data_IF_510872285345
#
_entry.id   IF_510872285345
#
_cell.length_a   1.000
_cell.length_b   1.000
_cell.length_c   1.000
_cell.angle_alpha   90.00
_cell.angle_beta   90.00
_cell.angle_gamma   90.00
#
_symmetry.space_group_name_H-M   'P 1'
#
loop_
_entity.id
_entity.type
_entity.pdbx_description
1 polymer ?
#
# COMPACT_ATOMS: atom_id res chain seq x y z
N UNK A 1 -22.63 16.74 -49.77
CA UNK A 1 -22.73 16.19 -48.48
C UNK A 1 -21.67 16.61 -47.32
N UNK A 2 -21.57 17.19 -46.84
CA UNK A 2 -20.72 18.45 -45.86
C UNK A 2 -20.78 17.45 -44.77
N UNK A 3 -20.10 16.31 -44.35
CA UNK A 3 -19.81 15.65 -43.20
C UNK A 3 -18.86 16.71 -42.20
N UNK A 4 -19.96 17.25 -41.20
CA UNK A 4 -19.43 17.62 -39.83
C UNK A 4 -18.44 16.61 -39.23
N UNK A 5 -17.50 17.29 -39.05
CA UNK A 5 -16.72 16.48 -38.30
C UNK A 5 -16.59 16.83 -36.76
N UNK A 6 -17.27 16.72 -35.99
CA UNK A 6 -17.69 16.99 -34.35
C UNK A 6 -16.31 16.79 -33.77
N UNK A 7 -15.24 17.18 -34.16
CA UNK A 7 -14.33 17.22 -32.99
C UNK A 7 -14.62 17.83 -31.74
N UNK A 8 -15.08 16.73 -30.81
CA UNK A 8 -14.75 17.19 -29.30
C UNK A 8 -13.14 17.04 -29.02
N UNK A 9 -12.71 18.13 -29.11
CA UNK A 9 -10.92 18.14 -28.56
C UNK A 9 -11.47 18.64 -26.99
N UNK A 10 -11.15 17.40 -26.17
CA UNK A 10 -11.05 17.51 -24.57
C UNK A 10 -10.73 18.58 -24.10
N UNK A 11 -10.85 19.45 -24.24
CA UNK A 11 -10.50 20.97 -23.10
C UNK A 11 -9.66 20.15 -22.10
N UNK A 12 -8.68 20.74 -22.13
CA UNK A 12 -8.08 19.89 -20.36
C UNK A 12 -8.51 20.89 -19.69
N UNK A 13 -8.94 19.92 -18.54
CA UNK A 13 -9.51 20.54 -17.49
C UNK A 13 -8.16 21.54 -16.57
N UNK A 14 -9.14 22.70 -16.52
CA UNK A 14 -8.14 23.51 -15.74
C UNK A 14 -8.01 22.86 -14.15
N UNK A 15 -6.16 23.46 -14.38
CA UNK A 15 -5.85 22.97 -12.71
C UNK A 15 -6.69 23.09 -11.19
N UNK A 16 -7.51 24.11 -11.43
CA UNK A 16 -8.43 24.12 -10.25
C UNK A 16 -9.71 22.74 -10.15
N UNK A 17 -10.19 22.89 -11.61
CA UNK A 17 -11.11 21.55 -11.71
C UNK A 17 -10.19 19.91 -11.26
N UNK A 18 -9.22 20.06 -11.60
CA UNK A 18 -8.75 18.66 -11.20
C UNK A 18 -8.53 18.34 -9.91
N UNK A 19 -7.83 19.54 -9.12
CA UNK A 19 -7.89 19.33 -7.58
C UNK A 19 -9.10 19.39 -7.11
N UNK A 20 -10.09 20.16 -7.54
CA UNK A 20 -11.05 20.03 -6.69
C UNK A 20 -12.03 18.50 -7.10
N UNK A 21 -11.87 17.71 -8.30
CA UNK A 21 -12.76 16.16 -7.89
C UNK A 21 -11.44 15.49 -7.32
N UNK A 22 -10.08 15.41 -7.10
CA UNK A 22 -9.06 15.02 -5.99
C UNK A 22 -9.56 14.96 -5.07
N UNK A 23 -9.65 16.17 -4.39
CA UNK A 23 -10.51 16.60 -2.76
C UNK A 23 -11.41 16.12 -2.51
N UNK A 24 -12.22 15.76 -3.74
CA UNK A 24 -13.68 15.36 -3.77
C UNK A 24 -13.52 13.48 -3.19
N UNK A 25 -12.96 13.18 -4.21
CA UNK A 25 -12.68 11.91 -4.25
C UNK A 25 -11.85 11.17 -2.66
N UNK A 26 -10.89 12.02 -2.12
CA UNK A 26 -10.15 12.15 -0.97
C UNK A 26 -11.03 12.21 0.27
N UNK A 27 -12.13 13.22 0.13
CA UNK A 27 -13.61 12.92 1.05
C UNK A 27 -13.96 11.77 1.34
N UNK A 28 -14.51 11.24 0.45
CA UNK A 28 -15.23 10.09 -0.22
C UNK A 28 -14.49 9.02 1.11
N UNK A 29 -13.09 8.81 1.19
CA UNK A 29 -12.55 8.09 1.64
C UNK A 29 -12.42 8.01 3.29
N UNK A 30 -12.92 9.15 3.33
CA UNK A 30 -12.46 10.12 5.17
C UNK A 30 -13.66 9.68 5.47
N UNK A 31 -15.18 9.70 4.90
CA UNK A 31 -16.43 9.21 4.96
C UNK A 31 -16.51 7.74 5.46
N UNK A 32 -17.11 7.45 6.30
CA UNK A 32 -16.95 6.16 7.27
C UNK A 32 -18.35 5.53 7.02
N UNK A 33 -18.87 5.74 5.94
CA UNK A 33 -20.12 5.06 5.11
C UNK A 33 -21.22 6.29 4.99
N UNK A 34 -22.34 5.61 4.53
CA UNK A 34 -23.29 7.02 4.21
C UNK A 34 -24.19 7.53 5.51
N UNK A 35 -24.32 8.71 5.11
CA UNK A 35 -25.13 10.02 6.09
C UNK A 35 -26.55 8.67 6.67
N UNK A 36 -26.83 9.24 7.88
CA UNK A 36 -28.30 8.82 8.19
C UNK A 36 -28.98 9.45 7.69
N UNK A 37 -30.00 8.72 6.95
CA UNK A 37 -31.36 9.09 6.86
C UNK A 37 -32.12 9.78 8.31
N UNK A 38 -32.53 11.32 7.92
CA UNK A 38 -32.84 11.78 9.11
C UNK A 38 -34.22 12.52 8.55
N UNK A 39 -34.98 11.75 7.44
CA UNK A 39 -36.41 12.24 7.48
C UNK A 39 -37.29 11.51 7.64
N UNK A 40 -37.40 10.33 8.23
CA UNK A 40 -37.79 9.30 9.26
C UNK A 40 -38.33 9.19 10.56
N UNK A 41 -37.23 10.55 11.34
CA UNK A 41 -37.03 10.42 12.33
C UNK A 41 -38.40 11.44 12.86
N UNK A 42 -38.88 10.75 13.86
CA UNK A 42 -40.22 11.14 14.87
C UNK A 42 -39.49 12.25 15.76
N UNK A 43 -38.67 11.87 16.24
CA UNK A 43 -38.12 12.77 17.88
C UNK A 43 -37.05 13.89 16.86
N UNK A 44 -37.32 15.46 17.53
CA UNK A 44 -37.13 16.31 16.96
C UNK A 44 -35.63 16.65 17.83
N UNK A 45 -35.37 15.74 18.77
CA UNK A 45 -34.42 16.23 19.74
C UNK A 45 -33.45 15.40 18.82
N UNK A 46 -33.50 14.04 18.93
CA UNK A 46 -32.42 13.31 18.24
C UNK A 46 -32.38 13.58 17.13
N UNK A 47 -33.06 14.06 16.19
CA UNK A 47 -32.83 14.71 14.46
C UNK A 47 -31.80 15.72 14.70
N UNK A 48 -32.35 16.85 16.01
CA UNK A 48 -31.49 17.57 15.66
C UNK A 48 -29.84 17.89 16.39
N UNK A 49 -29.83 16.36 17.13
CA UNK A 49 -28.52 15.36 17.56
C UNK A 49 -27.36 15.11 16.32
N UNK A 50 -28.55 14.32 15.78
CA UNK A 50 -27.71 13.30 14.55
C UNK A 50 -27.23 14.50 13.46
N UNK A 51 -28.13 15.85 13.19
CA UNK A 51 -27.29 16.69 11.96
C UNK A 51 -26.18 17.45 12.69
N UNK A 52 -25.95 18.00 14.06
CA UNK A 52 -24.73 18.27 14.16
C UNK A 52 -23.71 17.26 14.39
N UNK A 53 -23.97 15.82 14.43
CA UNK A 53 -23.08 15.09 14.22
C UNK A 53 -22.75 14.46 13.17
N UNK A 54 -23.65 14.80 11.91
CA UNK A 54 -23.25 14.62 10.19
C UNK A 54 -22.57 15.91 9.89
N UNK A 55 -22.85 16.78 10.44
CA UNK A 55 -21.70 18.08 10.07
C UNK A 55 -20.31 17.88 11.00
N UNK A 56 -20.23 17.08 12.27
CA UNK A 56 -18.93 17.37 12.49
C UNK A 56 -18.41 16.13 11.59
N UNK A 57 -18.79 15.26 11.20
CA UNK A 57 -18.04 13.81 10.43
C UNK A 57 -17.94 14.31 8.95
N UNK A 58 -18.96 15.02 8.50
CA UNK A 58 -18.29 16.39 6.76
C UNK A 58 -16.74 16.91 7.43
N UNK A 59 -16.98 17.71 8.55
CA UNK A 59 -15.73 18.81 9.03
C UNK A 59 -14.67 17.37 8.96
N UNK A 60 -14.80 16.85 9.93
CA UNK A 60 -13.70 15.93 10.19
C UNK A 60 -12.90 15.54 8.48
N UNK A 61 -14.23 14.92 8.33
CA UNK A 61 -13.26 13.99 6.75
C UNK A 61 -12.70 15.31 5.70
N UNK A 62 -13.28 16.48 5.98
CA UNK A 62 -12.96 17.48 4.81
C UNK A 62 -11.39 17.99 5.23
N UNK A 63 -11.02 17.83 6.83
CA UNK A 63 -9.92 18.11 8.14
C UNK A 63 -9.00 16.77 6.86
N UNK A 64 -9.72 16.01 7.44
CA UNK A 64 -8.74 14.94 6.83
C UNK A 64 -7.92 14.85 5.37
N UNK A 65 -9.27 15.00 4.75
CA UNK A 65 -8.74 14.89 3.49
C UNK A 65 -7.98 16.11 2.84
N UNK A 66 -7.73 17.14 3.60
CA UNK A 66 -7.09 18.70 3.94
C UNK A 66 -5.55 18.00 4.03
N UNK A 67 -5.24 17.33 4.93
CA UNK A 67 -4.22 17.10 5.89
C UNK A 67 -3.55 15.86 4.65
N UNK A 68 -4.09 15.17 4.42
CA UNK A 68 -3.55 13.75 3.11
C UNK A 68 -3.35 14.87 2.10
N UNK A 69 -3.61 15.70 1.45
CA UNK A 69 -3.48 16.20 0.19
C UNK A 69 -2.26 17.27 0.39
N UNK A 70 -2.02 17.90 1.69
CA UNK A 70 -1.44 18.76 2.20
C UNK A 70 -0.12 19.10 2.79
N UNK A 71 -0.56 17.75 4.07
CA UNK A 71 0.96 17.75 5.20
C UNK A 71 1.77 16.19 4.47
N UNK A 72 0.99 15.52 3.70
CA UNK A 72 2.35 13.95 3.35
C UNK A 72 3.35 14.24 2.96
N UNK A 73 4.23 13.74 3.40
CA UNK A 73 5.65 14.34 3.26
C UNK A 73 6.24 13.50 1.56
N UNK A 74 5.19 12.49 1.16
CA UNK A 74 5.67 12.04 -0.35
C UNK A 74 4.39 11.11 -0.59
N UNK A 75 4.90 11.22 -2.06
CA UNK A 75 3.81 10.68 -2.51
C UNK A 75 3.65 9.15 -3.09
N UNK A 76 2.83 8.47 -3.58
CA UNK A 76 3.23 7.28 -3.91
C UNK A 76 4.19 7.15 -5.54
N UNK A 77 5.19 6.11 -5.39
CA UNK A 77 5.74 5.83 -6.65
C UNK A 77 4.79 4.90 -7.54
N UNK A 78 5.18 5.15 -9.21
CA UNK A 78 4.43 4.64 -10.09
C UNK A 78 5.07 4.43 -11.32
N UNK A 79 4.98 3.68 -12.42
CA UNK A 79 5.50 3.44 -13.39
C UNK A 79 4.86 3.41 -14.35
N UNK A 80 4.85 4.66 -15.73
CA UNK A 80 3.92 5.04 -16.64
C UNK A 80 4.56 4.63 -17.67
N UNK A 81 3.64 3.78 -18.60
CA UNK A 81 4.41 3.47 -20.09
C UNK A 81 4.01 4.75 -20.81
N UNK A 82 5.14 5.41 -21.83
CA UNK A 82 5.10 5.93 -22.94
C UNK A 82 3.95 5.43 -23.86
N UNK A 83 2.93 6.28 -24.71
CA UNK A 83 2.14 5.59 -25.68
C UNK A 83 2.18 4.30 -26.43
N UNK A 84 3.36 3.82 -26.82
CA UNK A 84 3.73 2.68 -27.54
C UNK A 84 4.21 1.44 -26.47
N UNK A 85 5.23 2.20 -25.96
CA UNK A 85 5.46 0.98 -24.45
C UNK A 85 4.54 0.41 -23.59
N UNK A 86 4.82 -0.94 -23.32
CA UNK A 86 3.76 -1.66 -22.33
C UNK A 86 4.40 -2.24 -21.06
N UNK A 87 4.02 -1.68 -19.51
CA UNK A 87 4.62 -1.68 -18.72
C UNK A 87 4.97 -3.25 -17.79
N UNK A 88 4.71 -4.15 -18.57
CA UNK A 88 5.01 -5.79 -18.10
C UNK A 88 6.48 -5.47 -18.87
N UNK A 89 6.77 -4.96 -20.13
CA UNK A 89 7.91 -5.17 -21.05
C UNK A 89 9.21 -4.55 -20.18
N UNK A 90 9.21 -3.78 -18.85
CA UNK A 90 10.11 -3.46 -18.49
C UNK A 90 10.83 -4.20 -17.24
N UNK A 91 11.97 -4.49 -17.96
CA UNK A 91 12.93 -5.19 -17.28
C UNK A 91 13.47 -4.49 -15.38
N UNK A 92 13.55 -5.57 -14.65
CA UNK A 92 14.46 -4.99 -13.29
C UNK A 92 15.50 -4.07 -13.21
N UNK A 93 16.27 -4.65 -14.34
CA UNK A 93 17.84 -3.86 -14.31
C UNK A 93 17.70 -2.22 -14.74
N UNK A 94 16.45 -2.20 -15.96
CA UNK A 94 16.39 -1.34 -16.21
C UNK A 94 15.24 0.19 -15.27
N UNK A 95 14.72 -0.81 -14.34
CA UNK A 95 14.29 0.02 -12.87
C UNK A 95 15.39 0.39 -12.23
N UNK A 96 16.18 -0.42 -12.17
CA UNK A 96 17.34 -0.19 -11.12
C UNK A 96 17.92 0.80 -11.37
N UNK A 97 18.48 1.63 -12.82
CA UNK A 97 19.46 1.90 -13.35
C UNK A 97 18.24 3.77 -13.44
N UNK A 98 16.91 3.66 -13.11
CA UNK A 98 16.20 4.89 -13.29
C UNK A 98 15.81 5.72 -11.76
N UNK A 99 16.33 4.60 -10.93
CA UNK A 99 15.63 5.13 -9.24
C UNK A 99 16.50 5.26 -8.90
N UNK A 100 16.63 5.99 -7.56
CA UNK A 100 17.22 6.69 -6.66
C UNK A 100 18.38 5.20 -6.22
N UNK A 101 19.58 5.96 -5.78
CA UNK A 101 20.63 4.81 -5.03
C UNK A 101 20.34 3.82 -4.01
N UNK A 102 19.56 4.60 -3.15
CA UNK A 102 19.00 3.73 -1.96
C UNK A 102 17.87 3.12 -2.40
N UNK A 103 16.74 3.31 -3.26
CA UNK A 103 15.53 2.47 -3.67
C UNK A 103 16.86 1.10 -4.70
N UNK A 104 17.47 1.53 -5.16
CA UNK A 104 18.27 0.58 -6.03
C UNK A 104 19.11 -0.49 -5.39
N UNK A 105 20.03 0.16 -4.23
CA UNK A 105 20.22 -1.10 -3.08
C UNK A 105 19.25 -1.82 -2.42
N UNK A 106 17.66 -1.75 -2.65
CA UNK A 106 17.17 -2.47 -2.16
C UNK A 106 16.69 -3.80 -2.90
N UNK A 107 17.40 -3.71 -4.43
CA UNK A 107 17.10 -4.94 -5.22
C UNK A 107 18.19 -5.70 -4.99
N UNK A 108 18.06 -7.02 -3.81
CA UNK A 108 18.94 -7.77 -3.91
C UNK A 108 18.29 -8.91 -4.31
N UNK A 109 19.25 -10.33 -4.43
CA UNK A 109 18.97 -11.64 -4.74
C UNK A 109 20.01 -12.53 -3.53
N UNK A 110 19.02 -13.18 -3.04
CA UNK A 110 19.79 -13.92 -1.67
C UNK A 110 19.29 -15.66 -2.29
N UNK A 111 20.80 -16.13 -2.71
CA UNK A 111 20.79 -16.92 -3.14
C UNK A 111 21.61 -17.99 -2.34
N UNK A 112 20.00 -19.70 -1.84
CA UNK A 112 20.12 -20.10 -0.69
C UNK A 112 19.62 -21.64 -1.63
N UNK A 113 20.88 -22.32 -2.10
CA UNK A 113 20.46 -23.78 -2.80
C UNK A 113 20.18 -25.00 -1.75
N UNK A 114 20.52 -25.03 -0.79
CA UNK A 114 20.79 -26.30 0.22
C UNK A 114 19.65 -26.55 0.47
N UNK A 115 18.56 -25.77 0.86
CA UNK A 115 17.80 -26.12 2.24
C UNK A 115 16.44 -25.76 1.58
N UNK A 116 16.09 -26.43 0.40
CA UNK A 116 15.22 -26.72 -0.46
C UNK A 116 14.45 -25.28 -0.72
N UNK A 117 12.91 -24.91 -1.33
CA UNK A 117 12.34 -23.54 -1.63
C UNK A 117 11.82 -23.19 0.01
N UNK A 118 12.18 -21.81 -0.35
CA UNK A 118 12.12 -21.18 1.07
C UNK A 118 10.87 -20.36 1.05
N UNK A 119 9.62 -20.59 2.20
CA UNK A 119 9.30 -19.15 2.30
C UNK A 119 9.41 -18.02 3.29
N UNK A 120 8.76 -16.80 2.79
CA UNK A 120 9.30 -15.74 3.10
C UNK A 120 8.41 -14.93 4.20
N UNK A 121 8.37 -14.54 5.15
CA UNK A 121 7.84 -13.59 5.67
C UNK A 121 8.10 -12.09 6.16
N UNK A 122 7.64 -10.84 6.05
CA UNK A 122 7.89 -9.77 6.30
C UNK A 122 7.25 -9.00 7.53
N UNK A 123 7.62 -8.33 8.68
CA UNK A 123 7.69 -7.73 9.82
C UNK A 123 6.67 -6.64 9.19
N UNK A 124 5.54 -5.80 9.53
CA UNK A 124 4.94 -4.91 9.41
C UNK A 124 5.42 -3.62 9.13
N UNK A 125 6.30 -3.65 9.68
CA UNK A 125 7.33 -2.17 9.58
C UNK A 125 8.24 -2.60 7.85
N UNK A 126 8.68 -4.30 7.42
CA UNK A 126 9.05 -4.31 6.73
C UNK A 126 10.85 -4.02 6.73
N UNK A 127 11.12 -3.75 8.14
CA UNK A 127 12.15 -3.79 8.31
C UNK A 127 13.30 -5.57 8.78
N UNK A 128 12.25 -5.68 9.06
CA UNK A 128 12.94 -7.50 9.48
C UNK A 128 12.40 -8.94 8.50
N UNK A 129 12.83 -9.58 8.11
CA UNK A 129 12.51 -10.88 6.82
C UNK A 129 12.61 -11.86 7.24
N UNK A 130 11.25 -12.63 7.76
CA UNK A 130 11.94 -14.64 8.45
C UNK A 130 12.25 -14.89 6.96
N UNK A 131 13.02 -16.01 6.86
CA UNK A 131 13.40 -16.71 5.51
C UNK A 131 12.97 -18.28 6.51
N UNK A 132 12.39 -19.05 5.74
CA UNK A 132 12.60 -20.74 6.05
C UNK A 132 12.36 -21.75 4.92
N UNK A 133 13.51 -22.32 4.82
CA UNK A 133 13.57 -23.33 4.29
C UNK A 133 12.47 -24.53 4.49
N UNK A 134 12.68 -25.26 3.60
CA UNK A 134 11.59 -26.37 3.45
C UNK A 134 12.54 -28.01 4.44
N UNK A 135 13.28 -27.45 4.07
CA UNK A 135 14.77 -28.38 5.12
C UNK A 135 14.91 -28.41 6.70
N UNK A 136 13.89 -26.67 6.76
CA UNK A 136 14.13 -26.55 8.24
C UNK A 136 14.93 -25.63 8.35
N UNK A 137 15.95 -24.39 7.34
CA UNK A 137 16.35 -23.73 8.14
C UNK A 137 15.91 -22.77 7.85
N UNK A 138 15.83 -21.74 9.07
CA UNK A 138 15.01 -20.50 9.27
C UNK A 138 15.90 -19.42 9.66
N UNK A 139 15.96 -18.72 9.24
CA UNK A 139 16.86 -16.88 9.23
C UNK A 139 15.44 -15.99 9.28
N UNK A 140 16.74 -15.24 10.43
CA UNK A 140 15.87 -13.87 10.72
C UNK A 140 16.74 -12.64 9.99
N UNK A 141 16.85 -11.89 9.11
CA UNK A 141 17.51 -11.21 8.49
C UNK A 141 17.00 -9.55 8.62
N UNK A 142 18.03 -8.78 9.04
CA UNK A 142 17.90 -7.33 8.92
C UNK A 142 17.76 -6.59 7.38
N UNK A 143 16.52 -6.78 6.45
CA UNK A 143 16.51 -6.12 5.31
C UNK A 143 17.01 -4.89 5.23
N UNK A 144 17.63 -3.51 6.37
CA UNK A 144 18.08 -2.43 6.08
C UNK A 144 19.98 -2.72 5.85
N UNK A 145 20.05 -3.52 7.35
CA UNK A 145 21.69 -3.70 6.98
C UNK A 145 22.22 -5.27 6.04
N UNK A 146 21.62 -5.52 5.90
CA UNK A 146 21.19 -7.17 5.04
C UNK A 146 22.27 -7.76 6.04
N UNK A 147 21.70 -8.05 7.53
CA UNK A 147 22.70 -8.74 7.89
C UNK A 147 21.75 -9.72 8.76
N UNK A 148 22.05 -10.89 9.03
CA UNK A 148 20.91 -12.04 9.73
C UNK A 148 21.59 -11.73 10.72
N UNK A 149 20.08 -11.62 11.93
CA UNK A 149 20.38 -11.73 13.52
C UNK A 149 20.19 -13.07 13.91
N UNK A 150 19.71 -13.66 13.06
CA UNK A 150 19.29 -14.87 14.03
C UNK A 150 19.25 -16.33 12.56
N UNK A 151 19.55 -17.12 12.96
CA UNK A 151 20.08 -18.53 12.28
C UNK A 151 19.53 -19.63 12.90
N UNK A 152 18.57 -20.50 12.04
CA UNK A 152 18.20 -21.90 13.64
C UNK A 152 18.14 -22.91 12.06
N UNK A 153 18.66 -24.03 12.48
CA UNK A 153 18.37 -24.89 12.10
C UNK A 153 17.62 -26.33 13.06
N UNK A 154 16.11 -26.43 12.41
CA UNK A 154 15.34 -26.93 12.93
C UNK A 154 15.47 -28.48 11.92
N UNK A 155 15.93 -29.48 12.71
CA UNK A 155 16.14 -31.06 12.08
C UNK A 155 14.77 -31.88 11.41
N UNK A 156 13.91 -30.91 10.77
CA UNK A 156 12.45 -30.84 10.56
C UNK A 156 11.82 -30.36 9.56
N UNK A 157 10.66 -30.53 8.63
CA UNK A 157 10.24 -29.92 7.54
C UNK A 157 9.48 -28.45 8.32
N UNK A 158 9.87 -27.39 8.06
CA UNK A 158 8.98 -26.54 8.01
C UNK A 158 8.45 -26.09 6.39
N UNK A 159 7.00 -25.91 7.11
CA UNK A 159 6.10 -25.41 6.08
C UNK A 159 5.69 -23.73 5.47
N UNK A 160 5.88 -23.64 7.15
CA UNK A 160 5.26 -21.80 6.84
C UNK A 160 6.36 -21.11 7.69
N UNK A 161 6.19 -19.70 8.22
CA UNK A 161 6.85 -19.16 9.17
C UNK A 161 6.47 -17.67 9.09
N UNK A 162 5.81 -16.88 10.90
CA UNK A 162 4.80 -15.93 10.76
C UNK A 162 5.52 -14.99 11.56
N UNK A 163 6.06 -13.92 11.46
CA UNK A 163 5.76 -13.13 12.47
C UNK A 163 4.47 -12.77 13.44
N UNK A 164 5.03 -12.33 14.57
CA UNK A 164 3.57 -12.02 15.81
C UNK A 164 3.43 -10.80 15.72
N UNK A 165 2.91 -10.28 16.80
CA UNK A 165 3.17 -8.59 17.13
C UNK A 165 4.48 -7.58 16.72
N UNK A 166 5.18 -8.53 16.66
CA UNK A 166 6.77 -7.89 16.73
C UNK A 166 7.75 -8.66 16.03
N UNK A 167 8.93 -7.97 15.89
CA UNK A 167 9.88 -9.19 15.23
C UNK A 167 10.44 -10.02 16.39
N UNK A 168 10.31 -10.01 17.59
CA UNK A 168 10.93 -10.68 18.79
C UNK A 168 10.81 -12.12 18.72
N UNK A 169 9.00 -12.45 18.39
CA UNK A 169 8.83 -13.42 17.94
C UNK A 169 8.31 -13.80 16.68
N UNK A 170 8.32 -14.61 16.48
CA UNK A 170 8.01 -15.54 15.18
C UNK A 170 7.40 -17.22 15.44
N UNK A 171 6.28 -17.44 14.92
CA UNK A 171 5.54 -19.10 14.45
C UNK A 171 6.36 -19.70 13.58
N UNK A 172 7.01 -20.96 14.00
CA UNK A 172 7.18 -21.50 12.58
C UNK A 172 6.22 -23.24 12.41
N UNK A 173 5.36 -23.46 11.23
CA UNK A 173 4.86 -23.97 10.90
C UNK A 173 6.22 -26.06 11.06
N UNK A 174 6.18 -26.67 11.83
CA UNK A 174 7.05 -27.69 11.84
C UNK A 174 5.80 -28.74 11.70
N UNK A 175 6.99 -30.02 11.56
CA UNK A 175 6.12 -31.37 11.24
C UNK A 175 6.37 -32.20 12.47
N UNK A 176 5.33 -32.60 13.10
CA UNK A 176 5.68 -32.74 14.23
C UNK A 176 6.15 -34.44 13.84
#
# INVERSE_FOLDING_TARGET
MVVKVDNTESIPATDEMVISEEMDMKKKKYLRGEGASLKDLKDKKLQGQLVVQEELFGKSAAAAAKAEKWLMPSEGGYLEGDGIEKTWRIKQDAIASEVDILSSRKQFDIVLPDFGPYTLEFTPSGRYMAAAGRKGHIAIVDMKNMSAIKELQVRETVRDVVFLHNELFFAAAQKK
#
